data_IF_061055005633
#
_entry.id   IF_061055005633
#
_cell.length_a   1.000
_cell.length_b   1.000
_cell.length_c   1.000
_cell.angle_alpha   90.00
_cell.angle_beta   90.00
_cell.angle_gamma   90.00
#
_symmetry.space_group_name_H-M   'P 1'
#
loop_
_entity.id
_entity.type
_entity.pdbx_description
1 polymer ?
#
# COMPACT_ATOMS: atom_id res chain seq x y z
N UNK A 1 -14.64 -4.28 21.39
CA UNK A 1 -13.89 -3.11 21.35
C UNK A 1 -14.62 -2.24 20.29
N UNK A 2 -15.25 -1.11 20.31
CA UNK A 2 -15.71 -0.35 19.20
C UNK A 2 -14.87 0.72 18.68
N UNK A 3 -13.88 0.03 17.53
CA UNK A 3 -13.33 0.96 16.92
C UNK A 3 -13.85 2.38 15.98
N UNK A 4 -13.48 3.33 17.10
CA UNK A 4 -13.72 4.66 16.22
C UNK A 4 -12.91 4.81 15.41
N UNK A 5 -13.55 4.79 13.96
CA UNK A 5 -12.94 4.93 12.90
C UNK A 5 -12.20 6.27 12.46
N UNK A 6 -11.20 7.16 12.83
CA UNK A 6 -11.10 8.30 12.18
C UNK A 6 -9.86 9.12 13.18
N UNK A 7 -10.44 10.30 13.55
CA UNK A 7 -9.00 11.52 13.88
C UNK A 7 -8.14 11.72 13.17
N UNK A 8 -7.14 12.23 14.24
CA UNK A 8 -5.84 13.04 13.37
C UNK A 8 -5.34 12.06 12.40
N UNK A 9 -4.32 12.90 11.61
CA UNK A 9 -3.56 11.69 10.30
C UNK A 9 -2.00 11.92 11.59
N UNK A 10 -1.58 11.00 11.57
CA UNK A 10 0.17 11.15 12.26
C UNK A 10 0.96 10.36 10.68
N UNK A 11 1.92 11.15 10.62
CA UNK A 11 3.19 11.21 9.77
C UNK A 11 3.03 9.64 9.19
N UNK A 12 3.04 8.74 10.43
CA UNK A 12 3.57 7.19 10.20
C UNK A 12 2.33 6.73 9.14
N UNK A 13 0.96 7.10 9.12
CA UNK A 13 -0.17 6.84 8.47
C UNK A 13 -0.08 7.33 7.30
N UNK A 14 0.23 8.72 7.24
CA UNK A 14 0.63 9.04 5.24
C UNK A 14 1.83 8.41 5.01
N UNK A 15 2.55 8.00 5.22
CA UNK A 15 3.68 7.01 4.71
C UNK A 15 3.28 6.00 4.24
N UNK A 16 2.72 4.84 5.34
CA UNK A 16 2.18 3.33 5.01
C UNK A 16 1.09 3.50 4.14
N UNK A 17 0.49 4.95 3.68
CA UNK A 17 -0.58 5.44 2.85
C UNK A 17 -0.06 5.33 1.71
N UNK A 18 0.92 6.39 1.25
CA UNK A 18 1.87 6.41 0.14
C UNK A 18 2.45 5.13 -0.55
N UNK A 19 3.24 4.63 0.58
CA UNK A 19 3.80 3.04 0.22
C UNK A 19 2.23 2.15 -0.31
N UNK A 20 1.67 2.11 0.69
CA UNK A 20 0.15 0.93 0.43
C UNK A 20 -0.38 1.66 -1.62
N UNK A 21 -0.55 3.04 -1.47
CA UNK A 21 -0.91 3.14 -2.69
C UNK A 21 0.25 3.03 -4.05
N UNK A 22 1.37 3.33 -3.75
CA UNK A 22 2.39 2.70 -4.46
C UNK A 22 2.15 1.01 -4.99
N UNK A 23 1.90 0.19 -4.15
CA UNK A 23 1.87 -1.32 -4.09
C UNK A 23 0.51 -1.83 -4.73
N UNK A 24 -1.14 -0.53 -4.37
CA UNK A 24 -1.86 -1.32 -4.87
C UNK A 24 -2.86 -0.34 -5.31
N UNK A 25 -2.17 0.41 -6.08
CA UNK A 25 -2.83 1.77 -6.92
C UNK A 25 -4.14 2.09 -6.02
N UNK A 26 -4.86 3.34 -6.94
CA UNK A 26 -5.86 4.49 -6.42
C UNK A 26 -7.08 3.68 -6.34
N UNK A 27 -7.64 2.65 -6.64
CA UNK A 27 -8.46 1.85 -6.48
C UNK A 27 -8.98 0.86 -5.90
N UNK A 28 -7.96 0.53 -4.81
CA UNK A 28 -7.78 -0.50 -3.75
C UNK A 28 -7.96 -0.40 -2.42
N UNK A 29 -8.64 1.20 -2.34
CA UNK A 29 -8.67 1.15 -0.91
C UNK A 29 -9.25 0.70 0.29
N UNK A 30 -10.19 -0.55 0.02
CA UNK A 30 -10.39 -1.64 1.07
C UNK A 30 -8.82 -2.02 1.96
N UNK A 31 -8.49 -2.52 0.70
CA UNK A 31 -7.29 -3.03 0.94
C UNK A 31 -5.97 -2.28 1.67
N UNK A 32 -5.85 -0.70 1.00
CA UNK A 32 -5.20 0.05 1.96
C UNK A 32 -5.30 0.14 3.06
N UNK A 33 -6.87 0.50 3.43
CA UNK A 33 -7.30 0.56 4.83
C UNK A 33 -6.89 -0.26 5.46
N UNK A 34 -7.13 -1.37 5.16
CA UNK A 34 -6.50 -2.85 6.03
C UNK A 34 -5.33 -2.72 6.78
N UNK A 35 -4.44 -2.19 6.24
CA UNK A 35 -3.42 -1.85 6.75
C UNK A 35 -2.89 -0.85 7.66
N UNK A 36 -3.97 0.41 7.94
CA UNK A 36 -4.05 1.55 8.52
C UNK A 36 -5.59 1.06 9.67
N UNK A 37 -5.45 0.54 11.00
CA UNK A 37 -6.17 -0.21 11.86
C UNK A 37 -7.47 1.02 12.32
N UNK A 38 -6.90 2.10 12.41
CA UNK A 38 -7.69 3.66 12.56
C UNK A 38 -8.80 3.96 11.71
N UNK A 39 -8.18 3.71 10.37
CA UNK A 39 -8.82 4.75 8.89
C UNK A 39 -9.08 3.80 8.54
N UNK A 40 -10.44 4.13 8.03
CA UNK A 40 -11.44 3.47 7.10
C UNK A 40 -11.16 3.77 5.57
N UNK A 41 -11.33 3.24 4.74
CA UNK A 41 -11.20 2.92 2.90
C UNK A 41 -11.98 4.37 2.66
N UNK A 42 -13.01 4.98 2.60
CA UNK A 42 -13.46 6.32 2.54
C UNK A 42 -12.71 7.90 3.07
N UNK A 43 -11.61 6.88 4.12
CA UNK A 43 -11.22 8.47 5.00
C UNK A 43 -9.86 8.20 4.11
N UNK A 44 -9.05 6.88 3.96
CA UNK A 44 -7.91 6.98 3.33
C UNK A 44 -7.92 7.62 1.81
N UNK A 45 -8.92 7.35 0.76
CA UNK A 45 -9.34 7.66 -0.16
C UNK A 45 -9.40 9.34 -0.66
N UNK A 46 -9.92 9.93 1.05
CA UNK A 46 -10.33 11.56 1.19
C UNK A 46 -8.52 11.88 1.11
N UNK A 47 -8.05 11.56 2.21
CA UNK A 47 -6.77 11.84 2.47
C UNK A 47 -5.61 11.69 1.44
N UNK A 48 -5.95 10.97 0.68
CA UNK A 48 -5.50 10.81 -0.57
C UNK A 48 -5.53 12.51 -1.52
N UNK A 49 -6.70 12.23 -2.22
CA UNK A 49 -6.56 13.24 -3.07
C UNK A 49 -7.18 14.60 -2.34
N UNK A 50 -6.82 14.81 -1.28
CA UNK A 50 -7.40 16.32 -0.48
C UNK A 50 -5.59 16.50 -0.05
N UNK A 51 -5.19 15.43 0.57
CA UNK A 51 -3.58 16.09 0.67
C UNK A 51 -1.87 15.30 0.40
N UNK A 52 -2.19 14.24 -0.02
CA UNK A 52 -1.18 13.29 -0.47
C UNK A 52 -1.17 13.42 -1.79
N UNK A 53 -1.98 13.16 -2.80
CA UNK A 53 -2.13 13.58 -4.20
C UNK A 53 -0.66 14.56 -4.93
N UNK A 54 0.75 13.90 -5.49
CA UNK A 54 1.16 14.99 -5.96
C UNK A 54 1.07 16.28 -6.70
N UNK A 55 -0.61 16.20 -7.24
CA UNK A 55 -0.87 16.82 -8.30
C UNK A 55 -1.97 17.92 -7.21
N UNK A 56 -2.16 17.73 -5.78
CA UNK A 56 -1.72 18.75 -4.90
C UNK A 56 -1.03 19.88 -4.82
N UNK A 57 -1.59 21.25 -4.96
CA UNK A 57 -0.19 22.25 -5.06
C UNK A 57 -0.63 22.64 -3.49
N UNK A 58 0.62 22.78 -2.46
CA UNK A 58 0.24 23.09 -1.62
C UNK A 58 1.79 24.37 -1.12
N UNK A 59 1.77 25.01 -2.04
CA UNK A 59 2.46 26.37 -2.21
C UNK A 59 1.13 27.35 -1.89
N UNK A 60 1.98 28.83 -2.04
CA UNK A 60 1.39 30.15 -1.21
C UNK A 60 0.31 29.81 -2.88
N UNK A 61 -0.16 31.00 -2.39
CA UNK A 61 -1.24 31.37 -3.53
C UNK A 61 -0.76 32.75 -4.34
N UNK A 62 -1.05 32.64 -5.60
CA UNK A 62 -0.54 33.44 -6.81
C UNK A 62 -1.18 34.52 -6.74
N UNK A 63 -1.62 35.59 -7.65
CA UNK A 63 -2.22 36.70 -7.31
C UNK A 63 -3.29 36.40 -8.68
N UNK A 64 -2.86 35.62 -9.62
CA UNK A 64 -3.35 34.87 -10.80
C UNK A 64 -4.68 34.36 -9.72
N UNK A 65 -4.38 33.25 -9.44
CA UNK A 65 -5.05 32.42 -8.65
C UNK A 65 -6.08 33.05 -7.72
N UNK A 66 -6.01 33.61 -7.14
CA UNK A 66 -6.71 34.86 -6.25
C UNK A 66 -7.80 35.29 -7.08
N UNK A 67 -7.28 36.24 -8.33
CA UNK A 67 -8.36 36.56 -9.33
C UNK A 67 -9.26 35.80 -9.87
N UNK A 68 -8.87 34.76 -10.25
CA UNK A 68 -9.63 33.75 -10.78
C UNK A 68 -10.54 32.85 -9.92
N UNK A 69 -10.29 32.79 -8.52
CA UNK A 69 -11.00 32.26 -7.56
C UNK A 69 -12.35 33.07 -7.57
N UNK A 70 -11.78 34.20 -6.91
CA UNK A 70 -12.71 34.95 -6.68
C UNK A 70 -14.03 35.88 -7.89
N UNK A 71 -13.46 35.72 -9.22
CA UNK A 71 -14.37 35.82 -10.30
C UNK A 71 -15.33 34.48 -10.15
N UNK A 72 -14.30 32.99 -9.98
CA UNK A 72 -15.60 32.26 -10.18
C UNK A 72 -16.55 31.65 -9.08
N UNK A 73 -15.93 32.45 -8.17
CA UNK A 73 -16.86 32.33 -6.81
C UNK A 73 -17.93 33.28 -7.18
N UNK A 74 -17.64 34.35 -7.83
CA UNK A 74 -18.91 35.47 -7.87
C UNK A 74 -19.97 34.93 -8.78
N UNK A 75 -19.42 34.14 -9.66
CA UNK A 75 -20.21 33.63 -10.95
C UNK A 75 -20.66 31.90 -10.86
N UNK A 76 -20.36 31.34 -9.81
CA UNK A 76 -20.80 30.09 -9.49
C UNK A 76 -20.68 29.59 -7.83
N UNK A 77 -21.92 30.70 -7.05
CA UNK A 77 -21.70 30.51 -5.76
C UNK A 77 -22.11 29.31 -5.00
N UNK A 78 -20.45 28.79 -4.30
CA UNK A 78 -20.43 27.78 -3.33
C UNK A 78 -20.30 26.75 -4.19
N UNK A 79 -19.85 26.58 -5.10
CA UNK A 79 -19.54 25.38 -6.26
C UNK A 79 -18.25 25.12 -5.89
N UNK A 80 -17.75 25.09 -4.94
CA UNK A 80 -16.26 24.41 -4.57
C UNK A 80 -15.87 23.62 -5.27
N UNK A 81 -16.62 22.44 -5.60
CA UNK A 81 -16.08 21.15 -6.54
C UNK A 81 -15.67 21.16 -8.18
N UNK A 82 -16.76 22.14 -8.58
CA UNK A 82 -16.65 22.38 -9.70
C UNK A 82 -15.26 23.45 -10.11
N UNK A 83 -15.65 24.42 -9.59
CA UNK A 83 -14.44 25.07 -9.55
C UNK A 83 -13.05 25.23 -9.18
N UNK A 84 -12.87 24.38 -7.95
CA UNK A 84 -11.39 23.83 -7.91
C UNK A 84 -10.55 23.40 -8.88
N UNK A 85 -11.16 22.65 -10.39
CA UNK A 85 -10.53 21.90 -10.66
C UNK A 85 -10.05 23.15 -11.76
N UNK A 86 -10.68 24.12 -11.92
CA UNK A 86 -10.49 24.98 -12.84
C UNK A 86 -9.25 26.22 -12.44
N UNK A 87 -9.35 26.19 -11.19
CA UNK A 87 -8.16 27.08 -10.54
C UNK A 87 -6.90 26.02 -10.12
N UNK A 88 -7.24 25.20 -9.88
CA UNK A 88 -6.23 23.80 -9.68
C UNK A 88 -5.44 23.67 -8.73
N UNK A 89 -6.63 23.83 -7.46
CA UNK A 89 -6.33 23.55 -6.41
C UNK A 89 -7.63 22.86 -5.35
N UNK A 90 -7.45 22.35 -4.70
CA UNK A 90 -8.62 21.49 -3.80
C UNK A 90 -9.61 22.36 -3.80
N UNK A 91 -10.80 21.58 -3.45
CA UNK A 91 -12.07 22.27 -2.97
C UNK A 91 -11.79 22.96 -1.62
N UNK A 92 -11.61 22.52 -0.73
CA UNK A 92 -11.35 23.17 0.71
C UNK A 92 -11.01 23.92 0.60
N UNK A 93 -9.32 23.70 -0.19
CA UNK A 93 -8.31 24.84 0.02
C UNK A 93 -8.96 26.11 -0.19
N UNK A 94 -9.82 26.10 -2.15
CA UNK A 94 -10.41 26.85 -2.71
C UNK A 94 -11.29 27.77 -1.54
N UNK A 95 -11.80 27.08 -0.75
CA UNK A 95 -12.91 27.64 0.32
C UNK A 95 -12.17 28.46 1.46
N UNK A 96 -11.50 27.76 2.05
CA UNK A 96 -10.77 28.42 3.08
C UNK A 96 -9.72 29.55 2.59
N UNK A 97 -9.23 29.88 1.42
CA UNK A 97 -8.77 30.90 0.66
C UNK A 97 -9.84 32.02 0.63
N UNK A 98 -11.13 31.28 -0.08
CA UNK A 98 -11.89 32.54 -0.30
C UNK A 98 -12.65 33.24 0.92
N UNK A 99 -12.85 32.03 1.98
CA UNK A 99 -13.04 32.78 3.48
C UNK A 99 -11.94 34.18 3.60
N UNK A 100 -10.93 33.43 3.42
CA UNK A 100 -9.57 34.07 4.03
C UNK A 100 -9.45 35.95 3.54
N UNK A 101 -9.81 35.76 2.32
CA UNK A 101 -9.83 37.08 1.34
C UNK A 101 -10.91 37.70 1.65
N UNK A 102 -12.30 37.12 2.10
CA UNK A 102 -13.42 37.99 2.63
C UNK A 102 -13.59 38.70 4.11
N UNK A 103 -12.44 37.60 4.65
CA UNK A 103 -12.36 38.14 6.31
C UNK A 103 -11.24 39.44 6.49
N UNK A 104 -9.94 39.34 4.99
CA UNK A 104 -8.98 40.13 5.30
C UNK A 104 -9.76 41.63 4.18
N UNK A 105 -10.77 41.21 3.57
CA UNK A 105 -11.11 42.82 3.02
C UNK A 105 -12.49 43.62 4.78
N UNK A 106 -13.07 42.60 5.15
CA UNK A 106 -14.05 43.17 6.50
C UNK A 106 -13.23 43.69 7.01
N UNK A 107 -12.23 43.11 7.70
CA UNK A 107 -11.08 43.89 8.66
C UNK A 107 -10.58 44.64 8.39
N UNK A 108 -10.24 45.16 6.88
CA UNK A 108 -10.16 46.33 6.42
C UNK A 108 -10.77 47.62 6.57
N UNK A 109 -11.82 47.14 6.30
CA UNK A 109 -13.23 48.07 6.37
C UNK A 109 -13.76 48.41 7.89
N UNK A 110 -12.73 48.08 8.59
CA UNK A 110 -13.10 47.95 10.20
C UNK A 110 -14.20 47.42 10.57
N UNK A 111 -15.03 46.60 10.32
CA UNK A 111 -15.89 45.76 10.37
C UNK A 111 -16.78 44.74 11.60
N UNK A 112 -15.43 44.26 12.02
CA UNK A 112 -15.46 43.22 12.99
C UNK A 112 -14.31 42.94 13.84
N UNK A 113 -15.44 43.09 15.04
CA UNK A 113 -15.08 43.12 16.36
C UNK A 113 -15.83 41.75 17.53
N UNK A 114 -16.92 41.40 16.90
CA UNK A 114 -17.89 41.00 17.47
C UNK A 114 -18.40 39.63 17.12
N UNK A 115 -17.55 38.96 16.01
CA UNK A 115 -17.60 37.55 16.06
C UNK A 115 -17.03 36.69 16.90
N UNK A 116 -17.74 35.52 16.93
CA UNK A 116 -16.38 35.02 18.04
C UNK A 116 -15.76 34.17 17.42
N UNK A 117 -14.34 34.04 18.40
CA UNK A 117 -12.99 33.84 17.92
C UNK A 117 -12.88 32.37 17.97
N UNK A 118 -13.38 31.37 17.96
CA UNK A 118 -13.96 30.23 18.46
C UNK A 118 -14.63 29.88 17.65
N UNK A 119 -14.44 29.29 15.85
CA UNK A 119 -15.49 28.03 14.84
C UNK A 119 -15.88 27.04 15.33
N UNK A 120 -15.08 26.27 16.30
CA UNK A 120 -15.23 25.15 16.77
C UNK A 120 -15.31 25.00 18.47
N UNK A 121 -16.59 24.18 19.24
CA UNK A 121 -16.98 24.26 20.63
C UNK A 121 -16.02 23.67 21.47
N UNK A 122 -15.18 23.43 21.92
CA UNK A 122 -14.20 22.46 22.91
C UNK A 122 -15.20 21.10 23.53
N UNK A 123 -14.17 20.04 22.34
CA UNK A 123 -14.59 18.98 22.72
C UNK A 123 -15.38 18.51 21.00
N UNK A 124 -15.75 19.22 20.44
CA UNK A 124 -15.84 18.92 18.79
C UNK A 124 -15.09 18.03 18.45
N UNK A 125 -15.43 17.30 17.42
CA UNK A 125 -14.04 16.39 16.38
C UNK A 125 -14.44 16.99 14.71
N UNK A 126 -13.41 17.01 14.28
CA UNK A 126 -12.99 18.04 13.00
C UNK A 126 -14.00 17.32 11.98
N UNK A 127 -14.80 17.70 11.22
CA UNK A 127 -15.74 17.14 10.24
C UNK A 127 -14.58 16.82 9.16
N UNK A 128 -13.35 17.29 8.88
CA UNK A 128 -12.49 17.01 7.86
C UNK A 128 -11.22 17.39 8.19
N UNK A 129 -10.82 16.07 9.12
CA UNK A 129 -9.00 15.99 9.42
C UNK A 129 -8.68 15.61 7.93
N UNK A 130 -8.82 14.95 7.35
CA UNK A 130 -8.40 15.17 5.56
C UNK A 130 -7.72 15.78 4.98
N UNK A 131 -8.08 16.88 5.14
CA UNK A 131 -7.09 18.52 4.58
C UNK A 131 -6.06 18.69 5.56
N UNK A 132 -6.15 18.63 6.92
CA UNK A 132 -5.35 18.97 7.57
C UNK A 132 -3.94 18.52 7.53
N UNK A 133 -2.70 19.51 7.84
CA UNK A 133 -1.59 18.82 8.22
C UNK A 133 -1.38 17.40 9.10
N UNK A 134 -0.42 16.44 9.11
CA UNK A 134 -0.43 15.28 9.83
C UNK A 134 0.52 15.53 10.63
N UNK A 135 0.18 14.80 11.94
CA UNK A 135 0.88 15.34 13.69
C UNK A 135 2.55 14.38 13.10
N UNK A 136 3.35 15.08 13.73
CA UNK A 136 4.79 14.39 13.77
C UNK A 136 4.30 13.77 14.40
N UNK A 137 5.04 12.31 14.15
CA UNK A 137 5.18 11.27 15.16
C UNK A 137 5.94 11.23 16.38
N UNK A 138 5.18 10.62 17.66
CA UNK A 138 6.20 11.04 19.13
C UNK A 138 7.45 10.31 19.08
N UNK A 139 8.28 11.12 19.85
CA UNK A 139 9.56 9.86 20.53
C UNK A 139 9.33 8.95 20.25
N UNK A 140 8.67 8.41 21.37
CA UNK A 140 8.00 6.95 21.82
C UNK A 140 6.76 6.77 21.26
N UNK A 141 6.87 5.71 20.43
CA UNK A 141 6.06 5.03 19.68
C UNK A 141 5.12 4.17 20.35
N UNK A 142 3.53 4.21 20.42
CA UNK A 142 3.30 3.33 21.18
C UNK A 142 3.35 1.87 20.75
N UNK A 143 2.93 0.42 21.26
CA UNK A 143 2.70 -0.49 20.60
C UNK A 143 1.61 -0.52 18.95
N UNK A 144 0.67 -0.20 19.27
CA UNK A 144 0.10 -0.19 18.11
C UNK A 144 0.57 0.37 16.74
N UNK A 145 1.64 1.39 17.07
CA UNK A 145 1.75 1.96 15.78
C UNK A 145 2.94 1.17 15.42
N UNK A 146 3.75 0.82 16.14
CA UNK A 146 4.84 0.00 15.85
C UNK A 146 4.47 -1.78 15.64
N UNK A 147 3.48 -2.19 15.89
CA UNK A 147 2.59 -3.28 15.16
C UNK A 147 2.00 -2.87 13.96
N UNK A 148 1.38 -1.78 13.62
CA UNK A 148 1.04 -1.24 12.31
C UNK A 148 2.35 -1.23 11.30
N UNK A 149 3.44 -0.38 11.75
CA UNK A 149 4.78 -0.23 10.98
C UNK A 149 4.95 -2.00 10.40
N UNK A 150 4.84 -2.82 11.78
CA UNK A 150 5.74 -4.11 11.37
C UNK A 150 4.63 -4.79 10.31
N UNK A 151 3.11 -4.66 10.32
CA UNK A 151 2.65 -5.31 9.65
C UNK A 151 2.21 -4.97 8.35
N UNK A 152 2.59 -3.71 7.99
CA UNK A 152 2.63 -2.60 6.98
C UNK A 152 3.89 -3.49 5.94
N UNK A 153 4.99 -3.16 6.81
CA UNK A 153 6.73 -3.61 6.43
C UNK A 153 6.32 -5.28 5.90
N UNK A 154 5.81 -5.98 6.68
CA UNK A 154 5.86 -7.50 6.06
C UNK A 154 4.78 -7.87 4.68
N UNK A 155 3.51 -6.83 5.00
CA UNK A 155 2.36 -7.48 3.39
C UNK A 155 3.06 -6.59 2.41
N UNK A 156 3.66 -5.34 2.36
CA UNK A 156 4.29 -4.63 1.13
C UNK A 156 5.31 -5.84 1.15
N UNK A 157 6.17 -6.37 1.42
CA UNK A 157 7.39 -7.37 1.46
C UNK A 157 6.21 -8.73 0.43
N UNK A 158 5.46 -8.86 0.98
CA UNK A 158 4.51 -10.34 0.41
C UNK A 158 3.92 -10.32 -1.26
N UNK A 159 4.68 -10.73 -1.73
CA UNK A 159 4.05 -11.07 -3.10
C UNK A 159 3.36 -12.54 -3.36
N UNK A 160 3.47 -13.58 -3.06
CA UNK A 160 3.12 -15.13 -2.80
C UNK A 160 1.91 -15.39 -2.31
N UNK A 161 0.55 -16.15 -3.10
CA UNK A 161 -0.25 -16.39 -2.54
C UNK A 161 0.17 -18.11 -1.47
N UNK A 162 -1.28 -18.47 -1.24
CA UNK A 162 -1.29 -19.57 0.05
C UNK A 162 -0.44 -20.86 -1.14
N UNK A 163 -1.04 -21.02 -2.09
CA UNK A 163 -0.32 -22.18 -3.49
C UNK A 163 0.90 -21.90 -3.36
N UNK A 164 1.71 -20.75 -3.74
CA UNK A 164 2.84 -21.06 -3.99
C UNK A 164 3.67 -21.40 -2.61
N UNK A 165 3.37 -19.99 -1.38
CA UNK A 165 3.79 -20.32 -0.36
C UNK A 165 4.09 -22.55 0.24
N UNK A 166 2.72 -23.37 0.36
CA UNK A 166 2.68 -24.09 0.82
C UNK A 166 3.60 -25.25 -0.09
N UNK A 167 3.73 -24.84 -1.95
CA UNK A 167 4.38 -25.59 -2.77
C UNK A 167 6.26 -25.15 -2.33
N UNK A 168 6.18 -24.08 -1.54
CA UNK A 168 7.82 -23.72 -1.30
C UNK A 168 8.52 -25.06 0.16
N UNK A 169 7.00 -24.72 0.73
CA UNK A 169 7.49 -25.99 1.92
C UNK A 169 7.45 -27.20 1.35
N UNK A 170 6.95 -27.54 0.79
CA UNK A 170 6.69 -29.04 0.37
C UNK A 170 8.36 -29.59 -0.32
N UNK A 171 8.79 -28.24 -1.17
CA UNK A 171 9.76 -28.65 -1.85
C UNK A 171 11.09 -28.29 -0.90
N UNK A 172 10.94 -27.83 0.36
CA UNK A 172 11.96 -27.82 1.57
C UNK A 172 11.82 -28.88 2.16
N UNK A 173 10.64 -29.65 2.63
CA UNK A 173 10.32 -31.15 3.14
C UNK A 173 11.11 -32.35 2.06
N UNK A 174 10.56 -32.23 0.78
CA UNK A 174 11.41 -32.97 0.13
C UNK A 174 12.74 -33.13 -0.10
N UNK A 175 13.30 -31.97 0.04
CA UNK A 175 14.83 -31.76 -0.28
C UNK A 175 15.30 -32.46 1.35
N UNK A 176 14.94 -31.95 1.87
CA UNK A 176 15.00 -32.28 3.32
C UNK A 176 15.11 -34.04 3.91
N UNK A 177 13.71 -34.80 3.51
CA UNK A 177 13.78 -36.28 3.45
C UNK A 177 14.40 -36.37 2.56
N UNK A 178 14.97 -36.43 1.29
CA UNK A 178 15.91 -37.20 0.20
C UNK A 178 17.30 -37.18 0.98
N UNK A 179 17.68 -35.85 1.74
CA UNK A 179 18.99 -35.44 2.36
C UNK A 179 19.01 -36.60 3.80
N UNK A 180 18.07 -36.46 4.49
CA UNK A 180 18.12 -37.69 5.43
C UNK A 180 17.87 -39.05 5.07
N UNK A 181 16.94 -39.30 3.83
CA UNK A 181 17.34 -40.64 2.88
C UNK A 181 19.13 -40.77 2.94
N UNK A 182 19.31 -40.25 2.19
CA UNK A 182 20.98 -40.36 1.60
C UNK A 182 21.83 -40.93 2.72
N UNK A 183 21.69 -39.72 3.55
CA UNK A 183 22.85 -40.10 5.35
C UNK A 183 22.38 -41.56 5.83
N UNK A 184 21.06 -42.02 5.90
CA UNK A 184 21.06 -43.32 6.37
C UNK A 184 20.98 -44.71 5.51
N UNK A 185 20.95 -43.85 3.69
CA UNK A 185 21.67 -44.77 2.96
C UNK A 185 23.39 -44.90 3.24
N UNK A 186 23.81 -44.09 3.49
CA UNK A 186 25.27 -43.83 3.74
C UNK A 186 26.33 -44.48 5.12
N UNK A 187 25.31 -44.54 5.82
CA UNK A 187 25.56 -45.26 7.22
C UNK A 187 25.33 -45.83 7.16
N UNK A 188 24.16 -46.92 6.43
CA UNK A 188 23.91 -48.43 6.47
C UNK A 188 25.10 -48.94 5.67
N UNK A 189 25.21 -48.35 4.22
CA UNK A 189 26.74 -49.25 3.08
C UNK A 189 27.99 -48.69 3.90
N UNK A 190 28.05 -47.72 4.85
CA UNK A 190 29.36 -47.56 5.63
C UNK A 190 29.96 -49.29 6.57
N UNK A 191 28.60 -49.30 7.30
CA UNK A 191 28.49 -50.07 8.46
C UNK A 191 28.24 -51.69 7.56
N UNK A 192 28.74 -51.58 6.17
CA UNK A 192 28.83 -53.30 4.97
C UNK A 192 27.40 -53.59 5.21
N UNK A 193 25.59 -52.81 5.13
CA UNK A 193 25.04 -53.46 4.86
C UNK A 193 24.40 -53.17 3.51
N UNK A 194 24.49 -54.25 2.92
CA UNK A 194 24.08 -53.53 1.42
C UNK A 194 22.59 -53.84 1.17
N UNK A 195 22.16 -52.59 1.06
CA UNK A 195 20.81 -52.18 1.18
C UNK A 195 20.69 -51.68 -0.20
N UNK A 196 19.72 -52.88 -0.93
CA UNK A 196 18.52 -52.35 -2.02
C UNK A 196 17.68 -51.54 -1.46
N UNK A 197 17.37 -50.14 -1.09
CA UNK A 197 16.49 -49.72 -0.77
C UNK A 197 15.13 -49.55 -2.21
N UNK A 198 14.49 -50.21 -2.18
CA UNK A 198 13.99 -50.15 -3.31
C UNK A 198 13.23 -49.14 -3.75
N UNK A 199 13.48 -48.30 -4.80
CA UNK A 199 12.68 -47.54 -5.71
C UNK A 199 11.65 -48.01 -5.07
N UNK A 200 10.60 -46.40 -4.48
CA UNK A 200 8.81 -46.61 -4.46
C UNK A 200 8.58 -47.26 -5.47
N UNK A 201 7.27 -47.96 -5.78
CA UNK A 201 6.78 -48.84 -6.83
C UNK A 201 6.57 -47.50 -7.42
N UNK A 202 6.77 -47.14 -8.76
CA UNK A 202 6.44 -46.11 -9.87
C UNK A 202 4.79 -46.29 -10.24
N UNK A 203 3.99 -45.25 -9.50
CA UNK A 203 2.56 -45.49 -9.10
C UNK A 203 2.27 -45.12 -10.78
N UNK A 204 2.75 -44.54 -11.84
CA UNK A 204 2.92 -43.82 -13.37
C UNK A 204 3.65 -44.49 -13.92
N UNK A 205 3.67 -44.56 -15.06
CA UNK A 205 4.74 -44.52 -16.73
C UNK A 205 5.48 -43.73 -16.57
N UNK A 206 6.22 -43.42 -15.62
CA UNK A 206 7.63 -42.56 -15.66
C UNK A 206 8.50 -42.60 -16.10
N UNK A 207 8.97 -42.15 -17.33
CA UNK A 207 10.06 -42.12 -18.08
C UNK A 207 11.61 -42.16 -16.82
N UNK A 208 12.31 -43.32 -16.79
CA UNK A 208 14.01 -43.55 -16.35
C UNK A 208 14.61 -42.07 -17.23
N UNK A 209 14.76 -41.56 -17.06
CA UNK A 209 16.02 -40.51 -17.18
C UNK A 209 17.39 -40.87 -16.84
N UNK A 210 17.39 -42.02 -16.55
CA UNK A 210 18.95 -42.88 -15.98
C UNK A 210 19.26 -43.91 -16.31
N UNK A 211 18.37 -44.64 -17.30
CA UNK A 211 18.64 -45.66 -17.84
C UNK A 211 18.23 -45.70 -19.35
N UNK A 212 17.93 -44.68 -20.00
CA UNK A 212 17.72 -44.50 -21.35
C UNK A 212 17.60 -42.99 -21.63
N UNK A 213 18.03 -42.49 -22.66
CA UNK A 213 18.00 -41.21 -23.50
C UNK A 213 16.46 -40.96 -23.49
N UNK A 214 15.86 -40.23 -22.96
CA UNK A 214 14.39 -40.11 -23.52
C UNK A 214 14.16 -38.84 -24.47
N UNK A 215 13.25 -39.34 -25.50
CA UNK A 215 13.00 -38.77 -26.86
C UNK A 215 13.93 -39.06 -27.83
N UNK A 216 14.87 -40.16 -28.01
CA UNK A 216 16.27 -40.02 -28.49
C UNK A 216 15.89 -40.50 -29.85
N UNK A 217 16.34 -38.90 -30.54
CA UNK A 217 16.36 -38.58 -32.16
C UNK A 217 17.55 -38.95 -32.69
N UNK A 218 17.59 -39.85 -33.22
CA UNK A 218 19.12 -39.91 -33.86
C UNK A 218 19.36 -39.18 -35.14
N UNK A 219 20.73 -38.69 -35.07
CA UNK A 219 20.70 -37.34 -35.79
C UNK A 219 20.57 -37.77 -37.53
N UNK A 220 19.85 -36.86 -38.33
CA UNK A 220 19.89 -37.88 -39.51
C UNK A 220 21.25 -37.80 -40.57
N UNK A 221 21.39 -39.17 -41.10
CA UNK A 221 22.63 -39.67 -42.02
C UNK A 221 23.17 -38.77 -43.04
N UNK A 222 24.16 -38.24 -42.61
CA UNK A 222 24.98 -37.52 -43.63
C UNK A 222 25.19 -37.72 -44.91
N UNK A 223 26.70 -37.05 -45.56
CA UNK A 223 27.01 -37.34 -46.86
C UNK A 223 28.47 -37.94 -46.40
N UNK A 224 29.06 -37.96 -44.96
CA UNK A 224 30.26 -38.63 -44.29
C UNK A 224 30.20 -39.21 -43.33
N UNK A 225 31.13 -40.21 -43.68
CA UNK A 225 30.75 -41.32 -42.54
C UNK A 225 31.02 -40.91 -41.06
N UNK A 226 30.21 -41.30 -40.07
CA UNK A 226 30.38 -41.10 -38.85
C UNK A 226 30.24 -41.82 -37.95
N UNK A 227 30.38 -43.10 -38.37
CA UNK A 227 30.41 -44.40 -37.77
C UNK A 227 31.75 -44.47 -36.26
#
# INVERSE_FOLDING_TARGET
RINIKGGVWRNTEDEILKAAVMKYGKNQWARIASLLHRKAAKQCKARWYEWLDPSVKKTEWSREEDEKLLHLAKLMPTQWRTIAPIVGRTANQCLERYEYLLDKAQNREGLSAEEDPKRLRPGEIDPNPETKPARPDPVDMDEDELEMLSEARARLANTQGKKAKRKARERQLEIARRMAMMQKRRELRAAGLGTFLGLAPKTKPCMDYNSEIPFEKQPPKGFHDTS
#
